data_IF_425426197120
#
_entry.id   IF_425426197120
#
_cell.length_a   1.000
_cell.length_b   1.000
_cell.length_c   1.000
_cell.angle_alpha   90.00
_cell.angle_beta   90.00
_cell.angle_gamma   90.00
#
_symmetry.space_group_name_H-M   'P 1'
#
loop_
_entity.id
_entity.type
_entity.pdbx_description
1 polymer ?
#
# COMPACT_ATOMS: atom_id res chain seq x y z
N UNK A 1 0.48 1.95 10.36
CA UNK A 1 0.51 1.03 9.14
C UNK A 1 1.87 0.95 8.31
N UNK A 2 2.43 2.26 8.18
CA UNK A 2 3.40 2.01 7.21
C UNK A 2 4.42 1.07 7.44
N UNK A 3 5.16 0.83 9.05
CA UNK A 3 5.83 -0.04 9.51
C UNK A 3 5.70 -1.38 9.57
N UNK A 4 4.06 -1.38 9.87
CA UNK A 4 3.42 -2.96 9.35
C UNK A 4 3.45 -3.18 7.95
N UNK A 5 3.49 -2.73 7.42
CA UNK A 5 3.11 -2.82 5.75
C UNK A 5 4.75 -2.62 4.78
N UNK A 6 5.86 -2.80 5.31
CA UNK A 6 7.19 -2.55 5.15
C UNK A 6 7.30 -3.67 4.38
N UNK A 7 7.99 -4.07 2.86
CA UNK A 7 8.54 -4.99 2.36
C UNK A 7 9.25 -6.06 3.31
N UNK A 8 8.75 -7.40 3.13
CA UNK A 8 9.57 -8.46 4.50
C UNK A 8 11.26 -8.63 3.94
N UNK A 9 11.31 -7.95 2.69
CA UNK A 9 12.84 -7.80 2.24
C UNK A 9 13.65 -7.10 3.09
N UNK A 10 12.87 -6.01 3.26
CA UNK A 10 13.56 -4.80 3.80
C UNK A 10 13.73 -4.88 5.75
N UNK A 11 12.37 -6.33 6.08
CA UNK A 11 12.54 -6.13 7.64
C UNK A 11 14.15 -7.15 7.94
N UNK A 12 14.10 -8.63 6.75
CA UNK A 12 15.21 -8.89 6.88
C UNK A 12 16.46 -8.90 6.21
N UNK A 13 16.75 -7.92 5.29
CA UNK A 13 17.63 -7.56 4.81
C UNK A 13 17.68 -8.42 2.74
N UNK A 14 17.87 -9.57 3.24
CA UNK A 14 17.57 -10.51 2.24
C UNK A 14 16.43 -11.44 2.72
N UNK A 15 16.28 -12.59 1.29
CA UNK A 15 15.93 -14.03 1.99
C UNK A 15 16.67 -14.80 2.30
N UNK A 16 15.92 -15.44 3.65
CA UNK A 16 16.91 -16.02 4.44
C UNK A 16 17.03 -17.71 4.29
N UNK A 17 18.51 -17.81 4.28
CA UNK A 17 18.76 -19.43 3.98
C UNK A 17 18.10 -20.22 5.01
N UNK A 18 18.65 -20.27 6.17
CA UNK A 18 17.86 -20.98 7.27
C UNK A 18 16.91 -21.06 7.56
N UNK A 19 16.51 -22.31 7.80
CA UNK A 19 15.15 -22.86 7.57
C UNK A 19 14.00 -22.11 9.08
N UNK A 20 14.49 -22.26 9.97
CA UNK A 20 13.77 -21.52 10.95
C UNK A 20 13.66 -19.93 10.74
N UNK A 21 14.94 -19.05 10.17
CA UNK A 21 14.47 -17.49 10.23
C UNK A 21 13.51 -17.31 8.35
N UNK A 22 13.59 -18.77 7.72
CA UNK A 22 12.72 -18.19 6.68
C UNK A 22 11.25 -18.68 6.85
N UNK A 23 11.10 -19.40 7.61
CA UNK A 23 9.91 -19.46 8.55
C UNK A 23 8.96 -18.47 8.80
N UNK A 24 9.86 -17.89 9.50
CA UNK A 24 9.35 -16.12 9.72
C UNK A 24 9.19 -15.00 8.77
N UNK A 25 10.08 -15.02 8.09
CA UNK A 25 9.93 -14.21 6.51
C UNK A 25 8.52 -14.82 5.83
N UNK A 26 8.54 -16.23 5.40
CA UNK A 26 7.11 -16.48 5.13
C UNK A 26 5.84 -15.77 5.75
N UNK A 27 5.68 -16.04 6.90
CA UNK A 27 4.87 -15.57 8.11
C UNK A 27 4.44 -14.09 7.68
N UNK A 28 5.63 -13.23 7.74
CA UNK A 28 5.38 -12.07 7.88
C UNK A 28 4.97 -11.74 6.03
N UNK A 29 5.63 -11.97 5.13
CA UNK A 29 4.86 -12.22 4.01
C UNK A 29 3.02 -12.21 3.90
N UNK A 30 3.27 -13.68 4.99
CA UNK A 30 1.75 -13.61 4.32
C UNK A 30 0.48 -12.95 5.24
N UNK A 31 0.80 -12.25 6.47
CA UNK A 31 0.58 -10.71 6.81
C UNK A 31 0.39 -10.14 6.02
N UNK A 32 1.80 -9.68 5.28
CA UNK A 32 1.15 -8.64 4.02
C UNK A 32 0.28 -8.62 3.40
N UNK A 33 0.18 -9.72 2.45
CA UNK A 33 -0.81 -10.11 1.31
C UNK A 33 -1.99 -10.25 2.22
N UNK A 34 -2.48 -10.68 3.16
CA UNK A 34 -3.24 -10.32 3.96
C UNK A 34 -3.65 -8.55 3.88
N UNK A 35 -2.61 -7.87 4.49
CA UNK A 35 -3.25 -6.39 4.34
C UNK A 35 -3.62 -5.50 2.78
N UNK A 36 -2.68 -6.40 2.09
CA UNK A 36 -3.48 -5.89 0.54
C UNK A 36 -4.18 -6.35 0.21
N UNK A 37 -5.06 -7.41 0.57
CA UNK A 37 -6.56 -7.60 0.32
C UNK A 37 -7.31 -6.77 1.65
N UNK A 38 -6.82 -6.66 2.50
CA UNK A 38 -7.64 -5.66 3.39
C UNK A 38 -7.67 -4.07 2.84
N UNK A 39 -6.59 -3.83 1.68
CA UNK A 39 -6.54 -2.69 1.57
C UNK A 39 -7.56 -2.21 0.09
N UNK A 40 -8.00 -3.67 -0.39
CA UNK A 40 -8.63 -3.72 -1.72
C UNK A 40 -10.16 -3.41 -1.33
N UNK A 41 -10.31 -1.63 -1.21
CA UNK A 41 -11.50 -1.47 -0.03
C UNK A 41 -11.09 0.59 -0.64
N UNK A 42 -12.28 1.11 -1.61
CA UNK A 42 -12.85 2.15 -1.73
C UNK A 42 -12.62 2.85 -0.63
N UNK A 43 -13.20 2.49 0.32
CA UNK A 43 -13.67 3.31 1.63
C UNK A 43 -11.83 3.64 2.56
N UNK A 44 -11.19 2.77 2.15
CA UNK A 44 -9.61 2.86 2.95
C UNK A 44 -8.87 3.79 1.92
N UNK A 45 -9.15 3.80 0.83
CA UNK A 45 -8.31 4.92 -0.33
C UNK A 45 -8.99 5.98 -0.13
N UNK A 46 -10.43 6.20 -0.61
CA UNK A 46 -10.97 7.32 0.06
C UNK A 46 -10.48 8.64 0.92
N UNK A 47 -10.32 7.97 2.44
CA UNK A 47 -9.68 8.59 3.90
C UNK A 47 -8.14 9.05 2.96
N UNK A 48 -7.74 8.30 2.94
CA UNK A 48 -6.33 8.62 2.48
C UNK A 48 -6.31 9.74 1.19
N UNK A 49 -7.25 9.14 0.43
CA UNK A 49 -7.65 10.62 -0.88
C UNK A 49 -7.37 11.64 -0.64
N UNK A 50 -8.62 11.68 0.47
CA UNK A 50 -9.05 13.19 0.79
C UNK A 50 -8.69 14.00 1.67
N UNK A 51 -7.47 12.99 2.86
CA UNK A 51 -6.65 13.56 3.52
C UNK A 51 -5.31 14.29 2.58
N UNK A 52 -5.07 13.04 1.47
CA UNK A 52 -4.14 13.48 0.97
C UNK A 52 -4.71 14.97 0.22
N UNK A 53 -5.52 15.02 -0.44
CA UNK A 53 -6.14 16.19 -1.10
C UNK A 53 -6.12 17.37 0.30
N UNK A 54 -6.85 17.23 1.19
CA UNK A 54 -6.64 18.40 2.23
C UNK A 54 -5.58 19.11 2.39
N UNK A 55 -4.36 18.49 2.68
CA UNK A 55 -3.13 18.55 2.85
C UNK A 55 -2.20 19.09 1.17
N UNK A 56 -2.57 18.89 0.35
CA UNK A 56 -2.24 19.34 -1.03
C UNK A 56 -2.90 21.01 -1.09
N UNK A 57 -3.84 21.09 -0.70
CA UNK A 57 -4.74 22.47 -1.10
C UNK A 57 -3.85 23.56 -0.37
N UNK A 58 -3.02 22.99 0.70
CA UNK A 58 -1.75 24.01 1.26
C UNK A 58 -0.94 24.57 0.23
N UNK A 59 -0.93 25.78 0.31
CA UNK A 59 0.40 26.53 0.11
C UNK A 59 1.61 25.66 -0.06
N UNK A 60 2.99 25.02 -0.63
CA UNK A 60 3.75 24.34 -0.33
C UNK A 60 4.78 25.40 0.75
N UNK A 61 4.80 26.58 0.74
CA UNK A 61 4.96 27.67 1.75
C UNK A 61 4.33 27.38 3.08
N UNK A 62 3.07 26.84 2.85
CA UNK A 62 2.40 26.83 4.26
C UNK A 62 2.05 25.87 5.17
N UNK A 63 2.51 24.63 4.17
CA UNK A 63 2.55 23.68 4.97
C UNK A 63 4.02 23.51 5.83
N UNK A 64 3.61 22.71 7.14
CA UNK A 64 4.63 22.17 8.53
C UNK A 64 5.02 21.16 7.90
N UNK A 65 6.28 21.09 8.80
CA UNK A 65 7.07 19.27 8.65
C UNK A 65 5.94 18.75 8.71
N UNK A 66 4.96 18.56 9.66
CA UNK A 66 3.82 17.44 10.08
C UNK A 66 2.84 16.83 9.08
N UNK A 67 2.41 17.87 8.25
CA UNK A 67 1.81 18.04 6.97
C UNK A 67 2.83 17.41 5.94
N UNK A 68 4.11 17.71 5.70
CA UNK A 68 4.92 17.02 4.69
C UNK A 68 5.19 15.88 5.46
N UNK A 69 5.12 15.25 6.01
CA UNK A 69 5.68 14.29 7.27
C UNK A 69 3.98 13.31 6.72
N UNK A 70 3.36 13.66 6.69
CA UNK A 70 2.26 13.12 6.77
C UNK A 70 2.13 12.88 5.12
N UNK A 71 1.84 13.83 4.27
CA UNK A 71 1.75 13.34 2.71
C UNK A 71 2.64 12.06 2.41
N UNK A 72 4.39 12.38 3.32
CA UNK A 72 4.85 11.35 2.79
C UNK A 72 4.78 9.52 3.30
N UNK A 73 4.39 9.79 4.45
CA UNK A 73 3.46 8.75 4.84
C UNK A 73 2.15 8.22 3.81
N UNK A 74 1.68 8.80 3.43
CA UNK A 74 0.24 8.41 3.18
C UNK A 74 0.99 7.83 1.52
N UNK A 75 2.05 8.30 1.20
CA UNK A 75 2.65 8.09 -0.18
C UNK A 75 3.31 6.77 0.18
N UNK A 76 4.00 6.63 1.21
CA UNK A 76 5.17 5.41 1.50
C UNK A 76 4.18 4.32 1.59
N UNK A 77 2.63 3.96 2.35
CA UNK A 77 2.07 3.11 2.76
C UNK A 77 1.05 2.90 1.57
N UNK A 78 0.59 3.32 0.59
CA UNK A 78 0.18 3.18 -0.80
C UNK A 78 1.18 2.33 -1.61
N UNK A 79 2.66 3.01 -1.41
CA UNK A 79 3.57 2.01 -2.37
C UNK A 79 3.94 1.26 -1.56
N UNK A 80 4.09 0.88 -0.30
CA UNK A 80 3.73 -0.37 0.36
C UNK A 80 3.23 -1.56 0.11
N UNK A 81 1.74 -1.16 -0.04
CA UNK A 81 0.62 -1.75 -0.57
C UNK A 81 0.45 -2.44 -1.96
N UNK A 82 1.00 -1.85 -2.56
CA UNK A 82 1.24 -2.13 -4.20
C UNK A 82 1.86 -3.06 -4.28
N UNK A 83 3.06 -2.65 -3.34
CA UNK A 83 4.79 -3.86 -3.46
C UNK A 83 4.42 -4.73 -2.99
N UNK A 84 3.58 -5.59 -2.29
CA UNK A 84 3.19 -6.46 -1.51
C UNK A 84 2.51 -7.31 -3.12
N UNK A 85 3.55 -8.31 -3.15
CA UNK A 85 3.74 -9.58 -4.25
C UNK A 85 2.02 -10.63 -3.86
N UNK A 86 1.48 -10.63 -4.78
CA UNK A 86 0.68 -11.78 -5.53
C UNK A 86 0.63 -13.21 -4.48
N UNK A 87 -0.44 -13.59 -4.02
CA UNK A 87 -0.53 -15.17 -3.42
C UNK A 87 -0.79 -16.04 -4.47
N UNK A 88 -0.01 -16.32 -5.18
CA UNK A 88 -0.17 -17.07 -6.19
C UNK A 88 -1.38 -18.62 -6.10
N UNK A 89 -0.92 -19.07 -4.91
CA UNK A 89 -1.72 -20.47 -4.42
C UNK A 89 -3.67 -19.54 -3.77
N UNK A 90 -3.99 -18.68 -3.38
CA UNK A 90 -4.90 -17.94 -3.06
C UNK A 90 -5.48 -17.29 -4.30
N UNK A 91 -4.81 -17.09 -5.39
CA UNK A 91 -5.36 -16.20 -6.55
C UNK A 91 -6.21 -17.74 -7.82
N UNK A 92 -5.24 -18.75 -7.66
CA UNK A 92 -6.02 -19.83 -8.31
C UNK A 92 -7.42 -20.46 -7.61
N UNK A 93 -8.32 -19.74 -6.80
CA UNK A 93 -9.42 -19.89 -6.81
C UNK A 93 -10.08 -19.37 -7.84
N UNK A 94 -10.98 -20.24 -8.88
CA UNK A 94 -11.62 -19.81 -10.16
C UNK A 94 -13.07 -18.77 -9.84
N UNK A 95 -12.93 -18.23 -9.22
CA UNK A 95 -14.80 -18.21 -9.33
C UNK A 95 -14.23 -16.09 -9.16
N UNK A 96 -12.97 -15.68 -9.22
CA UNK A 96 -13.18 -14.10 -9.04
C UNK A 96 -12.63 -13.47 -10.23
N UNK A 97 -13.06 -13.00 -11.28
CA UNK A 97 -12.39 -12.32 -12.35
C UNK A 97 -11.49 -11.21 -12.81
N UNK A 98 -10.95 -10.47 -11.47
CA UNK A 98 -10.32 -9.66 -11.08
C UNK A 98 -9.18 -10.38 -10.04
N UNK A 99 -7.62 -10.08 -9.76
CA UNK A 99 -6.84 -10.20 -8.90
C UNK A 99 -6.52 -9.05 -8.07
N UNK A 100 -6.52 -9.41 -6.81
CA UNK A 100 -6.44 -8.79 -5.74
C UNK A 100 -5.79 -7.15 -6.17
N UNK A 101 -4.82 -7.70 -6.66
CA UNK A 101 -4.07 -6.35 -7.08
C UNK A 101 -4.90 -5.76 -8.37
N UNK A 102 -5.98 -6.16 -9.18
CA UNK A 102 -6.70 -5.39 -9.77
C UNK A 102 -7.55 -4.57 -8.82
N UNK A 103 -8.17 -5.31 -7.85
CA UNK A 103 -9.40 -4.65 -6.86
C UNK A 103 -8.59 -3.41 -6.17
N UNK A 104 -7.32 -3.50 -6.02
CA UNK A 104 -6.71 -2.45 -5.87
C UNK A 104 -6.35 -1.01 -6.35
N UNK A 105 -6.20 -1.35 -7.88
CA UNK A 105 -6.16 -0.29 -9.09
C UNK A 105 -7.48 0.39 -8.86
N UNK A 106 -8.72 -0.17 -8.99
CA UNK A 106 -10.36 -0.05 -9.22
C UNK A 106 -10.25 0.80 -7.30
N UNK A 107 -10.06 0.26 -6.23
CA UNK A 107 -10.13 1.41 -5.51
C UNK A 107 -9.53 2.80 -5.18
N UNK A 108 -8.68 2.77 -6.20
CA UNK A 108 -7.26 3.74 -6.18
C UNK A 108 -8.15 5.04 -7.15
N UNK A 109 -8.58 4.06 -8.45
CA UNK A 109 -9.64 5.33 -9.17
C UNK A 109 -10.86 5.33 -8.69
N UNK A 110 -11.57 4.83 -7.76
CA UNK A 110 -12.92 5.82 -7.37
C UNK A 110 -12.66 6.13 -6.39
N UNK A 111 -11.45 6.06 -5.60
CA UNK A 111 -10.83 7.09 -4.57
C UNK A 111 -10.28 8.73 -5.15
N UNK A 112 -10.49 8.70 -6.56
CA UNK A 112 -9.54 9.69 -7.17
C UNK A 112 -8.14 10.27 -6.64
N UNK A 113 -7.36 9.10 -6.14
CA UNK A 113 -5.98 8.66 -5.86
C UNK A 113 -5.32 8.98 -7.00
N UNK A 114 -5.69 8.61 -7.88
CA UNK A 114 -4.89 8.46 -9.36
C UNK A 114 -4.29 9.50 -9.62
N UNK A 115 -5.91 10.63 -9.79
CA UNK A 115 -6.14 11.43 -9.79
C UNK A 115 -5.06 13.13 -9.35
N UNK A 116 -4.54 12.44 -7.62
CA UNK A 116 -3.88 13.24 -6.87
C UNK A 116 -2.46 12.87 -7.30
N UNK A 117 -2.21 11.38 -8.14
CA UNK A 117 -0.86 10.98 -7.50
C UNK A 117 -0.13 11.56 -9.26
N UNK A 118 -1.06 11.95 -10.52
CA UNK A 118 -1.16 12.53 -11.72
C UNK A 118 -0.51 13.63 -11.11
N UNK A 119 -1.34 14.41 -10.46
CA UNK A 119 -1.16 15.97 -9.81
C UNK A 119 0.49 16.25 -9.30
N UNK A 120 0.55 15.00 -8.62
CA UNK A 120 2.31 15.02 -8.20
C UNK A 120 3.45 15.02 -8.85
N UNK A 121 2.92 14.34 -10.05
CA UNK A 121 3.83 14.22 -11.09
C UNK A 121 4.07 15.25 -12.36
N UNK A 122 3.41 16.06 -12.02
CA UNK A 122 3.07 17.25 -12.86
C UNK A 122 3.95 18.44 -12.62
#
# INVERSE_FOLDING_TARGET
MVNLTQPALLCFGSVPKDSSVRHHFLQVLTYLQAYKEAFASEKAFGVLSETLYELLQLGWEDRQEEDNLLIERILLLVRNILHVPANLEQEKSIDDDASIHDRLLWAIHLSGMDDLLLFLSS
#
